data_IF_548236538510
#
_entry.id   IF_548236538510
#
_cell.length_a   1.000
_cell.length_b   1.000
_cell.length_c   1.000
_cell.angle_alpha   90.00
_cell.angle_beta   90.00
_cell.angle_gamma   90.00
#
_symmetry.space_group_name_H-M   'P 1'
#
loop_
_entity.id
_entity.type
_entity.pdbx_description
1 polymer ?
#
# COMPACT_ATOMS: atom_id res chain seq x y z
N UNK A 1 -3.01 10.12 10.10
CA UNK A 1 -3.85 9.14 9.33
C UNK A 1 -4.36 7.58 9.47
N UNK A 2 -5.28 7.48 9.35
CA UNK A 2 -5.79 6.03 9.35
C UNK A 2 -6.28 5.41 8.06
N UNK A 3 -6.02 4.27 7.60
CA UNK A 3 -6.69 3.43 6.46
C UNK A 3 -7.03 2.56 7.06
N UNK A 4 -8.24 2.46 6.08
CA UNK A 4 -8.78 0.60 5.90
C UNK A 4 -8.26 -0.16 5.18
N UNK A 5 -7.81 -1.61 5.48
CA UNK A 5 -7.19 -2.46 4.74
C UNK A 5 -8.10 -3.40 4.39
N UNK A 6 -7.60 -4.18 3.68
CA UNK A 6 -8.66 -5.36 2.89
C UNK A 6 -9.21 -6.07 3.97
N UNK A 7 -9.24 -6.34 5.02
CA UNK A 7 -9.91 -7.08 5.53
C UNK A 7 -10.76 -5.94 6.78
N UNK A 8 -11.01 -4.88 6.31
CA UNK A 8 -11.28 -4.04 7.42
C UNK A 8 -11.20 -3.62 9.04
N UNK A 9 -9.41 -4.04 8.89
CA UNK A 9 -8.79 -3.52 10.04
C UNK A 9 -8.54 -1.82 9.47
N UNK A 10 -8.61 -0.98 10.69
CA UNK A 10 -8.06 -0.01 10.42
C UNK A 10 -7.05 0.30 10.99
N UNK A 11 -5.90 0.58 10.37
CA UNK A 11 -4.03 0.99 10.41
C UNK A 11 -4.11 2.02 10.76
N UNK A 12 -3.09 2.44 12.24
CA UNK A 12 -2.60 3.94 12.13
C UNK A 12 -1.07 4.11 11.63
N UNK A 13 -1.52 4.85 10.39
CA UNK A 13 -0.38 5.17 9.07
C UNK A 13 1.01 5.98 10.22
N UNK A 14 0.55 6.47 11.33
CA UNK A 14 1.66 7.36 11.76
C UNK A 14 2.77 6.23 12.44
N UNK A 15 2.33 4.90 12.16
CA UNK A 15 3.59 3.39 13.06
C UNK A 15 3.47 2.96 11.15
N UNK A 16 3.20 3.84 10.58
CA UNK A 16 3.31 2.76 9.52
C UNK A 16 5.17 3.26 7.99
N UNK A 17 6.02 2.34 8.75
CA UNK A 17 7.64 2.52 8.42
C UNK A 17 7.64 2.71 6.34
N UNK A 18 7.17 1.58 5.95
CA UNK A 18 7.08 1.70 4.59
C UNK A 18 5.76 1.28 3.67
N UNK A 19 5.45 1.34 2.85
CA UNK A 19 4.37 1.45 1.72
C UNK A 19 5.30 1.02 0.19
N UNK A 20 4.98 0.01 -0.57
CA UNK A 20 4.87 -0.25 -1.85
C UNK A 20 3.89 -1.23 -2.46
N UNK A 21 4.27 -1.71 -3.52
CA UNK A 21 3.41 -2.74 -4.70
C UNK A 21 4.40 -3.73 -4.67
N UNK A 22 3.52 -4.82 -4.18
CA UNK A 22 4.36 -6.06 -4.28
C UNK A 22 3.61 -7.09 -5.53
N UNK A 23 4.45 -7.70 -6.54
CA UNK A 23 4.11 -8.59 -7.78
C UNK A 23 4.33 -9.86 -7.31
N UNK A 24 3.24 -10.86 -6.86
CA UNK A 24 2.60 -11.94 -6.55
C UNK A 24 2.31 -12.87 -7.80
N UNK A 25 2.89 -13.74 -7.96
CA UNK A 25 2.20 -14.58 -9.00
C UNK A 25 2.41 -15.79 -8.34
N UNK A 26 0.92 -16.00 -8.18
CA UNK A 26 0.14 -17.44 -8.30
C UNK A 26 0.53 -18.63 -8.59
N UNK A 27 -0.05 -18.73 -10.28
CA UNK A 27 0.19 -19.75 -11.33
C UNK A 27 0.90 -18.77 -12.30
N UNK A 28 1.44 -19.63 -13.23
CA UNK A 28 1.94 -19.69 -14.51
C UNK A 28 0.99 -18.76 -15.35
N UNK A 29 0.86 -17.25 -15.80
CA UNK A 29 0.20 -16.10 -16.24
C UNK A 29 -0.62 -15.59 -15.47
N UNK A 30 -0.91 -15.95 -14.29
CA UNK A 30 -1.87 -15.20 -12.89
C UNK A 30 -1.37 -14.44 -12.22
N UNK A 31 -0.96 -13.06 -12.45
CA UNK A 31 -0.26 -11.56 -11.77
C UNK A 31 -1.33 -11.16 -10.90
N UNK A 32 -0.66 -11.12 -9.76
CA UNK A 32 -1.74 -9.83 -8.68
C UNK A 32 -0.40 -9.19 -8.06
N UNK A 33 -1.07 -8.02 -8.12
CA UNK A 33 -0.16 -6.62 -7.62
C UNK A 33 -0.87 -6.16 -6.00
N UNK A 34 -0.07 -6.82 -4.99
CA UNK A 34 -0.39 -6.19 -3.79
C UNK A 34 0.20 -5.02 -3.18
N UNK A 35 -0.48 -3.84 -2.67
CA UNK A 35 -0.23 -2.38 -2.10
C UNK A 35 0.26 -3.19 -0.47
N UNK A 36 1.27 -3.25 -0.18
CA UNK A 36 1.66 -3.70 1.37
C UNK A 36 1.94 -2.01 2.22
N UNK A 37 1.94 -2.20 3.53
CA UNK A 37 2.57 -1.58 4.40
C UNK A 37 2.90 -2.17 5.44
N UNK A 38 4.41 -2.02 5.89
CA UNK A 38 5.25 -2.32 6.76
C UNK A 38 4.90 -2.02 8.10
N UNK A 39 4.45 -1.88 9.35
CA UNK A 39 4.20 -1.35 10.25
C UNK A 39 5.85 -1.27 11.23
N UNK A 40 5.93 -0.14 11.65
CA UNK A 40 7.04 0.01 13.12
C UNK A 40 7.33 -0.99 13.60
N UNK A 41 6.83 -2.21 14.42
CA UNK A 41 6.64 -2.95 14.96
C UNK A 41 7.33 -4.32 13.83
N UNK A 42 7.49 -4.27 12.75
CA UNK A 42 7.87 -5.18 11.27
C UNK A 42 6.59 -6.23 11.32
N UNK A 43 5.23 -5.75 11.27
CA UNK A 43 3.98 -6.60 10.80
C UNK A 43 3.71 -6.14 9.46
N UNK A 44 4.01 -6.90 8.30
CA UNK A 44 3.23 -6.34 6.91
C UNK A 44 2.15 -6.64 6.83
N UNK A 45 1.32 -5.64 6.55
CA UNK A 45 -0.12 -5.78 6.43
C UNK A 45 -0.43 -5.77 4.90
N UNK A 46 -1.26 -6.42 4.15
CA UNK A 46 -2.12 -6.08 2.82
C UNK A 46 -3.46 -5.00 3.11
N UNK A 47 -2.72 -4.06 2.33
CA UNK A 47 -3.60 -3.05 1.59
C UNK A 47 -4.76 -3.15 1.23
N UNK A 48 -4.38 -3.86 0.11
CA UNK A 48 -5.06 -3.68 -1.01
C UNK A 48 -4.51 -4.82 -2.11
N UNK A 49 -5.42 -6.26 -2.62
CA UNK A 49 -5.28 -6.78 -3.69
C UNK A 49 -5.71 -6.33 -5.30
N UNK A 50 -5.16 -6.16 -6.06
CA UNK A 50 -5.15 -5.12 -7.59
C UNK A 50 -4.71 -6.65 -8.19
N UNK A 51 -5.29 -6.46 -9.32
CA UNK A 51 -5.36 -7.26 -10.64
C UNK A 51 -4.28 -6.72 -11.61
N UNK A 52 -4.18 -5.39 -11.58
CA UNK A 52 -3.22 -4.56 -12.41
C UNK A 52 -2.08 -4.48 -11.65
N UNK A 53 -1.13 -3.59 -12.14
CA UNK A 53 0.03 -2.83 -12.01
C UNK A 53 -0.59 -1.37 -11.64
N UNK A 54 -1.39 -1.29 -12.66
CA UNK A 54 -1.70 0.27 -12.87
C UNK A 54 -2.71 0.78 -11.52
N UNK A 55 -3.94 -0.15 -11.21
CA UNK A 55 -4.76 -0.55 -9.97
C UNK A 55 -3.86 -0.10 -9.09
N UNK A 56 -2.87 -0.76 -8.83
CA UNK A 56 -2.02 -0.88 -7.56
C UNK A 56 -1.27 0.50 -7.39
N UNK A 57 -0.59 1.02 -8.36
CA UNK A 57 -0.26 2.41 -8.52
C UNK A 57 -1.39 3.69 -8.37
N UNK A 58 -2.39 3.31 -9.01
CA UNK A 58 -3.70 4.57 -8.45
C UNK A 58 -4.02 4.20 -6.93
N UNK A 59 -4.15 2.95 -6.90
CA UNK A 59 -4.19 3.01 -4.92
C UNK A 59 -3.27 3.24 -3.87
N UNK A 60 -1.67 2.95 -4.41
CA UNK A 60 -0.90 3.97 -3.61
C UNK A 60 -0.22 5.77 -3.91
N UNK A 61 -0.69 5.86 -5.17
CA UNK A 61 -0.69 7.55 -5.19
C UNK A 61 -2.22 8.05 -4.45
N UNK A 62 -2.95 7.57 -4.26
CA UNK A 62 -4.27 8.07 -3.40
C UNK A 62 -3.68 8.26 -2.34
N UNK A 63 -3.43 6.67 -1.35
CA UNK A 63 -2.66 7.10 0.15
C UNK A 63 -1.32 8.08 -0.25
N UNK A 64 -0.55 8.25 -0.71
CA UNK A 64 0.39 9.07 -0.54
C UNK A 64 -0.19 10.47 -0.57
N UNK A 65 -1.25 10.90 -1.80
CA UNK A 65 -1.80 12.12 -1.88
C UNK A 65 -2.77 13.13 -0.43
N UNK A 66 -3.08 11.72 0.60
CA UNK A 66 -3.50 11.50 1.82
C UNK A 66 -2.25 12.09 2.56
N UNK A 67 -1.28 11.68 2.51
CA UNK A 67 -0.12 12.17 3.71
C UNK A 67 0.66 13.67 3.44
N UNK A 68 0.42 13.85 2.24
CA UNK A 68 0.94 15.13 1.85
C UNK A 68 0.24 16.52 2.81
N UNK A 69 -0.72 16.09 3.07
CA UNK A 69 -1.52 17.31 4.02
C UNK A 69 -0.91 17.58 5.44
N UNK A 70 0.38 16.96 5.65
CA UNK A 70 1.03 16.96 6.66
C UNK A 70 2.62 16.31 6.98
N UNK A 71 2.63 15.45 5.91
CA UNK A 71 4.05 14.94 5.93
C UNK A 71 4.24 14.79 4.41
N UNK A 72 5.71 15.77 4.01
CA UNK A 72 6.01 15.87 2.74
C UNK A 72 6.89 14.64 2.02
N UNK A 73 5.75 14.09 1.11
CA UNK A 73 6.54 13.12 0.00
C UNK A 73 7.12 13.50 -0.90
N UNK A 74 8.24 12.40 -1.14
CA UNK A 74 8.93 13.46 -2.32
C UNK A 74 8.98 12.04 -3.51
N UNK A 75 8.21 12.61 -4.41
CA UNK A 75 7.97 11.66 -5.59
C UNK A 75 9.52 11.79 -6.70
N UNK A 76 10.42 10.73 -6.67
CA UNK A 76 11.27 10.80 -7.45
C UNK A 76 10.61 9.99 -9.13
N UNK A 77 10.64 10.81 -10.07
CA UNK A 77 10.79 10.40 -11.44
C UNK A 77 12.04 9.91 -11.96
#
# INVERSE_FOLDING_TARGET
>A
MLIQIEDKTIVNMQYVRSIWIYEHQYKEGEKEYLVKCEMTEETDETVKTCKTREEAENILEQILNQYDRGQRVIKIK
#
